data_IF_309898666242
#
_entry.id   IF_309898666242
#
_cell.length_a   1.000
_cell.length_b   1.000
_cell.length_c   1.000
_cell.angle_alpha   90.00
_cell.angle_beta   90.00
_cell.angle_gamma   90.00
#
_symmetry.space_group_name_H-M   'P 1'
#
loop_
_entity.id
_entity.type
_entity.pdbx_description
1 polymer ?
#
# COMPACT_ATOMS: atom_id res chain seq x y z
N UNK A 1 -12.70 -10.59 -22.50
CA UNK A 1 -13.58 -11.28 -22.57
C UNK A 1 -13.67 -12.00 -20.98
N UNK A 2 -14.68 -11.70 -19.52
CA UNK A 2 -14.63 -12.16 -18.28
C UNK A 2 -15.52 -13.60 -18.64
N UNK A 3 -14.51 -14.51 -18.22
CA UNK A 3 -15.12 -15.78 -17.45
C UNK A 3 -15.68 -15.80 -16.13
N UNK A 4 -17.11 -16.15 -15.55
CA UNK A 4 -17.31 -16.44 -14.34
C UNK A 4 -17.46 -17.77 -13.91
N UNK A 5 -16.85 -17.86 -13.19
CA UNK A 5 -17.35 -19.21 -12.34
C UNK A 5 -17.42 -19.48 -11.04
N UNK A 6 -18.18 -19.50 -10.62
CA UNK A 6 -18.25 -20.08 -9.32
C UNK A 6 -18.49 -18.50 -8.08
N UNK A 7 -19.67 -18.05 -8.37
CA UNK A 7 -20.61 -17.82 -6.76
C UNK A 7 -20.12 -16.38 -5.92
N UNK A 8 -18.55 -15.97 -6.02
CA UNK A 8 -18.46 -14.73 -5.15
C UNK A 8 -17.31 -14.16 -5.66
N UNK A 9 -17.76 -12.98 -5.84
CA UNK A 9 -16.86 -11.68 -6.66
C UNK A 9 -15.69 -11.65 -6.44
N UNK A 10 -14.64 -11.93 -6.69
CA UNK A 10 -13.29 -11.59 -6.18
C UNK A 10 -12.90 -10.38 -5.75
N UNK A 11 -12.73 -10.39 -4.58
CA UNK A 11 -12.38 -9.06 -3.76
C UNK A 11 -11.05 -8.40 -4.73
N UNK A 12 -11.52 -7.24 -5.29
CA UNK A 12 -10.51 -6.56 -6.00
C UNK A 12 -10.43 -4.91 -5.96
N UNK A 13 -9.34 -4.21 -6.01
CA UNK A 13 -9.26 -3.21 -5.94
C UNK A 13 -9.71 -2.13 -6.76
N UNK A 14 -10.40 -0.94 -6.71
CA UNK A 14 -11.68 -0.62 -7.21
C UNK A 14 -10.94 0.67 -8.21
N UNK A 15 -9.89 1.55 -6.77
CA UNK A 15 -9.05 2.81 -6.36
C UNK A 15 -8.57 2.62 -5.73
N UNK A 16 -7.16 3.41 -5.59
CA UNK A 16 -6.12 3.70 -4.66
C UNK A 16 -5.69 4.97 -4.70
N UNK A 17 -6.22 5.98 -3.67
CA UNK A 17 -6.06 7.46 -3.71
C UNK A 17 -5.14 7.91 -2.50
N UNK A 18 -4.23 8.71 -2.69
CA UNK A 18 -3.71 9.28 -1.46
C UNK A 18 -4.53 10.49 -0.94
N UNK A 19 -5.10 10.54 0.14
CA UNK A 19 -5.53 11.90 0.70
C UNK A 19 -4.66 12.33 1.97
N UNK A 20 -4.52 13.34 2.00
CA UNK A 20 -3.56 13.58 2.86
C UNK A 20 -2.57 12.70 3.68
N UNK A 21 -2.20 12.52 4.56
CA UNK A 21 -1.11 11.94 5.28
C UNK A 21 -1.90 9.81 5.16
N UNK A 22 -2.38 9.64 4.23
CA UNK A 22 -3.12 8.07 4.27
C UNK A 22 -3.10 8.02 2.45
N UNK A 23 -3.22 6.75 2.52
CA UNK A 23 -3.46 5.75 1.00
C UNK A 23 -4.82 5.32 1.11
N UNK A 24 -6.00 5.89 0.67
CA UNK A 24 -6.98 5.07 0.70
C UNK A 24 -7.47 4.28 -0.66
N UNK A 25 -7.78 2.59 0.10
CA UNK A 25 -7.85 1.26 -1.10
C UNK A 25 -9.15 1.37 -1.01
N UNK A 26 -9.94 1.86 -2.25
CA UNK A 26 -11.29 1.15 -1.99
C UNK A 26 -11.26 -0.08 -3.17
N UNK A 27 -12.39 -1.03 -2.38
CA UNK A 27 -12.52 -2.36 -2.71
C UNK A 27 -13.82 -2.63 -3.81
N UNK A 28 -14.19 -3.39 -3.94
CA UNK A 28 -14.83 -3.61 -5.24
C UNK A 28 -16.58 -4.35 -4.15
N UNK A 29 -16.36 -4.49 -3.12
CA UNK A 29 -17.44 -4.58 -1.98
C UNK A 29 -17.91 -3.24 -1.42
N UNK A 30 -16.86 -2.07 -2.11
CA UNK A 30 -17.28 -1.10 -1.29
C UNK A 30 -16.42 -0.35 0.02
N UNK A 31 -16.18 -1.68 0.57
CA UNK A 31 -14.91 -1.26 1.85
C UNK A 31 -14.01 -0.12 1.64
N UNK A 32 -13.28 0.53 2.39
CA UNK A 32 -12.45 1.41 2.25
C UNK A 32 -11.28 0.82 3.65
N UNK A 33 -9.93 0.95 3.33
CA UNK A 33 -8.94 0.29 3.69
C UNK A 33 -8.04 1.65 3.54
N UNK A 34 -7.66 2.30 5.28
CA UNK A 34 -7.04 3.55 5.11
C UNK A 34 -5.80 3.58 5.77
N UNK A 35 -4.56 3.53 4.70
CA UNK A 35 -3.10 3.01 4.89
C UNK A 35 -2.82 4.26 5.29
N UNK A 36 -1.33 4.73 6.73
CA UNK A 36 -0.32 5.60 6.89
C UNK A 36 0.35 5.47 5.98
N UNK A 37 0.78 6.55 4.83
CA UNK A 37 1.82 6.85 4.07
C UNK A 37 3.05 6.27 4.60
N UNK A 38 3.61 6.71 5.91
CA UNK A 38 4.74 6.30 6.38
C UNK A 38 4.65 4.95 6.71
N UNK A 39 3.90 4.60 7.80
CA UNK A 39 4.04 3.58 8.03
C UNK A 39 4.36 2.51 6.50
N UNK A 40 3.37 2.67 5.11
CA UNK A 40 3.86 1.86 4.47
C UNK A 40 5.02 1.98 3.67
N UNK A 41 5.46 2.99 4.09
CA UNK A 41 7.00 3.11 3.83
C UNK A 41 8.11 2.32 4.16
N UNK A 42 7.71 2.71 5.58
CA UNK A 42 8.85 1.88 6.15
C UNK A 42 8.49 0.52 6.34
N UNK A 43 7.17 -0.46 6.07
CA UNK A 43 6.92 -1.39 5.34
C UNK A 43 7.97 -1.62 4.38
N UNK A 44 7.33 -1.14 3.82
CA UNK A 44 8.28 -1.41 2.13
C UNK A 44 9.95 -1.11 2.36
N UNK A 45 10.59 -1.00 3.10
CA UNK A 45 12.10 -1.06 3.52
C UNK A 45 12.26 -1.90 4.43
N UNK A 46 11.28 -2.65 5.01
CA UNK A 46 11.54 -3.81 6.06
C UNK A 46 11.07 -5.24 5.67
N UNK A 47 10.45 -5.00 4.65
CA UNK A 47 9.94 -6.49 3.59
C UNK A 47 10.01 -6.80 2.36
N UNK A 48 9.95 -7.90 2.34
CA UNK A 48 10.22 -8.17 0.72
C UNK A 48 9.03 -7.83 0.06
N UNK A 49 9.45 -7.34 -1.51
CA UNK A 49 7.87 -6.89 -2.41
C UNK A 49 6.51 -8.05 -2.55
N UNK A 50 7.10 -9.21 -2.16
CA UNK A 50 5.80 -10.46 -2.18
C UNK A 50 5.44 -10.71 -1.13
N UNK A 51 6.13 -10.09 0.27
CA UNK A 51 5.61 -10.13 1.83
C UNK A 51 4.69 -9.14 1.98
N UNK A 52 4.81 -7.86 1.03
CA UNK A 52 3.85 -6.77 1.14
C UNK A 52 3.15 -6.67 0.42
N UNK A 53 2.71 -7.62 -1.11
CA UNK A 53 1.57 -7.48 -1.38
C UNK A 53 0.87 -8.34 -1.03
N UNK A 54 1.36 -9.48 -0.08
CA UNK A 54 0.61 -10.79 0.95
C UNK A 54 -0.33 -9.67 1.88
N UNK A 55 0.01 -8.85 2.50
CA UNK A 55 -0.33 -8.24 3.84
C UNK A 55 -1.18 -7.53 2.96
N UNK A 56 -0.43 -6.42 1.72
CA UNK A 56 -1.69 -5.27 1.97
C UNK A 56 -2.57 -5.07 0.74
N UNK A 57 -2.53 -6.47 -0.04
CA UNK A 57 -3.03 -7.06 -1.41
C UNK A 57 -2.88 -6.04 -2.82
N UNK A 58 -1.85 -5.20 -2.29
CA UNK A 58 -1.08 -3.99 -3.47
C UNK A 58 0.13 -3.89 -3.18
N UNK A 59 0.66 -2.99 -4.65
CA UNK A 59 2.35 -2.72 -4.75
C UNK A 59 2.01 -1.91 -4.20
N UNK A 60 3.20 -0.85 -3.26
CA UNK A 60 3.14 0.56 -3.41
C UNK A 60 4.96 0.58 -3.68
N UNK A 61 4.89 1.89 -3.78
CA UNK A 61 6.53 2.80 -3.92
C UNK A 61 6.29 3.82 -3.37
N UNK A 62 7.36 4.36 -2.51
CA UNK A 62 7.45 5.43 -1.70
C UNK A 62 7.65 6.56 -2.08
N UNK A 63 8.70 6.41 -3.73
CA UNK A 63 9.25 7.83 -4.56
C UNK A 63 7.71 8.29 -5.52
N UNK A 64 6.74 7.71 -5.41
CA UNK A 64 5.53 7.88 -5.40
C UNK A 64 4.84 9.15 -4.71
N UNK A 65 5.80 9.06 -3.77
CA UNK A 65 5.07 10.47 -3.01
C UNK A 65 6.00 11.83 -2.79
N UNK A 66 6.17 12.99 -2.52
CA UNK A 66 7.03 13.45 -2.45
C UNK A 66 8.03 13.74 -0.60
N UNK A 67 9.02 13.62 -0.67
CA UNK A 67 9.84 13.16 0.24
C UNK A 67 9.85 11.90 1.57
N UNK A 68 8.52 11.35 0.98
CA UNK A 68 8.50 10.06 1.69
C UNK A 68 9.56 8.33 2.23
N UNK A 69 10.03 8.61 0.94
CA UNK A 69 11.15 8.06 0.88
C UNK A 69 12.50 8.14 1.36
N UNK A 70 12.73 9.23 1.35
CA UNK A 70 13.53 9.60 2.36
C UNK A 70 13.64 9.66 3.90
N UNK A 71 12.13 10.19 4.47
CA UNK A 71 11.84 10.26 5.13
C UNK A 71 11.88 8.90 5.91
N UNK A 72 11.19 8.09 4.94
CA UNK A 72 10.92 6.51 5.72
C UNK A 72 12.15 5.94 5.94
N UNK A 73 13.23 5.73 4.58
CA UNK A 73 14.72 5.62 5.20
C UNK A 73 15.85 6.03 6.62
N UNK A 74 15.24 7.41 6.74
CA UNK A 74 15.84 8.15 7.72
C UNK A 74 15.23 6.99 9.19
N UNK A 75 14.01 7.13 8.98
CA UNK A 75 12.81 6.29 10.37
C UNK A 75 13.75 4.62 10.60
N UNK A 76 13.94 3.58 9.39
CA UNK A 76 14.33 2.76 9.36
C UNK A 76 15.81 2.32 9.66
N UNK A 77 16.70 3.54 9.20
CA UNK A 77 17.76 2.82 9.05
C UNK A 77 18.61 4.91 9.14
N UNK A 78 18.52 4.69 10.68
CA UNK A 78 19.05 5.99 11.81
C UNK A 78 20.20 6.16 11.52
N UNK A 79 20.70 7.14 11.20
CA UNK A 79 22.42 7.71 11.02
C UNK A 79 22.83 7.79 12.69
N UNK A 80 23.77 7.21 13.19
CA UNK A 80 23.87 6.71 14.66
C UNK A 80 25.31 7.84 14.13
N UNK A 81 24.83 9.56 15.09
CA UNK A 81 26.44 10.03 15.30
C UNK A 81 27.28 9.95 16.21
#
# INVERSE_FOLDING_TARGET
MMVFKGGAMMKYIKSITPIMETLQVVWSDGHIDGYGLVDLGCDWFRMSNDCFYDVYGFNFNPHDYPGLYERCRDIVYPKNF
#
